data_IF_550325465986
#
_entry.id   IF_550325465986
#
_cell.length_a   1.000
_cell.length_b   1.000
_cell.length_c   1.000
_cell.angle_alpha   90.00
_cell.angle_beta   90.00
_cell.angle_gamma   90.00
#
_symmetry.space_group_name_H-M   'P 1'
#
loop_
_entity.id
_entity.type
_entity.pdbx_description
1 polymer ?
#
# COMPACT_ATOMS: atom_id res chain seq x y z
N UNK A 1 -24.32 0.82 -39.88
CA UNK A 1 -24.91 1.52 -38.37
C UNK A 1 -26.04 1.36 -37.72
N UNK A 2 -27.20 2.01 -38.55
CA UNK A 2 -28.83 2.33 -38.17
C UNK A 2 -29.14 0.61 -38.13
N UNK A 3 -29.02 -0.40 -38.44
CA UNK A 3 -28.92 -1.62 -38.54
C UNK A 3 -28.75 -2.55 -36.87
N UNK A 4 -27.00 -2.11 -36.69
CA UNK A 4 -26.56 -2.59 -35.33
C UNK A 4 -27.49 -2.04 -34.21
N UNK A 5 -27.51 -0.64 -33.84
CA UNK A 5 -28.28 0.17 -32.99
C UNK A 5 -29.44 -0.34 -33.01
N UNK A 6 -30.36 -0.33 -33.71
CA UNK A 6 -31.73 -1.46 -33.41
C UNK A 6 -31.76 -2.90 -33.01
N UNK A 7 -30.32 -3.63 -33.54
CA UNK A 7 -30.30 -4.94 -32.85
C UNK A 7 -29.43 -5.23 -31.53
N UNK A 8 -28.87 -3.60 -30.83
CA UNK A 8 -28.59 -3.48 -29.76
C UNK A 8 -30.05 -3.21 -28.73
N UNK A 9 -30.72 -1.99 -29.54
CA UNK A 9 -32.16 -1.48 -28.74
C UNK A 9 -33.09 -3.21 -28.50
N UNK A 10 -32.63 -4.54 -29.27
CA UNK A 10 -33.66 -4.83 -29.22
C UNK A 10 -32.90 -5.75 -27.77
N UNK A 11 -31.96 -6.29 -28.11
CA UNK A 11 -30.86 -6.95 -27.16
C UNK A 11 -31.03 -6.48 -25.76
N UNK A 12 -31.09 -5.27 -25.31
CA UNK A 12 -31.21 -4.43 -23.97
C UNK A 12 -32.99 -4.48 -23.72
N UNK A 13 -33.83 -4.68 -24.39
CA UNK A 13 -35.30 -4.85 -24.40
C UNK A 13 -35.65 -6.44 -23.53
N UNK A 14 -34.73 -6.86 -24.46
CA UNK A 14 -35.14 -8.58 -24.17
C UNK A 14 -34.14 -8.48 -22.73
N UNK A 15 -33.01 -8.27 -22.36
CA UNK A 15 -32.51 -8.13 -21.07
C UNK A 15 -33.71 -7.84 -19.94
N UNK A 16 -33.86 -6.88 -20.50
CA UNK A 16 -34.94 -5.89 -19.32
C UNK A 16 -36.30 -7.12 -19.18
N UNK A 17 -36.29 -7.42 -20.01
CA UNK A 17 -37.65 -8.61 -19.65
C UNK A 17 -37.18 -9.93 -18.92
N UNK A 18 -36.36 -10.16 -19.28
CA UNK A 18 -35.78 -11.53 -18.60
C UNK A 18 -34.81 -10.89 -17.18
N UNK A 19 -34.73 -9.99 -16.40
CA UNK A 19 -34.16 -9.51 -15.39
C UNK A 19 -35.80 -9.37 -14.93
N UNK A 20 -37.00 -8.86 -15.46
CA UNK A 20 -38.15 -8.43 -15.12
C UNK A 20 -38.75 -9.80 -14.36
N UNK A 21 -38.04 -11.05 -15.22
CA UNK A 21 -38.94 -12.46 -15.43
C UNK A 21 -38.03 -13.20 -13.67
N UNK A 22 -36.64 -12.68 -13.92
CA UNK A 22 -36.02 -13.39 -12.57
C UNK A 22 -36.27 -12.86 -11.92
N UNK A 23 -36.56 -11.44 -11.60
CA UNK A 23 -37.50 -10.60 -9.98
C UNK A 23 -38.19 -11.37 -9.68
N UNK A 24 -39.63 -11.49 -10.55
CA UNK A 24 -41.04 -11.89 -9.72
C UNK A 24 -41.06 -13.32 -9.55
N UNK A 25 -39.48 -13.79 -10.49
CA UNK A 25 -39.50 -15.32 -10.14
C UNK A 25 -38.98 -15.86 -8.64
N UNK A 26 -37.98 -14.70 -8.42
CA UNK A 26 -37.34 -14.68 -6.94
C UNK A 26 -38.55 -13.88 -6.07
N UNK A 27 -39.46 -13.47 -6.54
CA UNK A 27 -40.48 -12.68 -5.26
C UNK A 27 -41.59 -13.69 -5.35
N UNK A 28 -42.17 -14.87 -5.97
CA UNK A 28 -42.25 -16.44 -5.63
C UNK A 28 -42.37 -17.03 -5.02
N UNK A 29 -40.97 -17.24 -4.89
CA UNK A 29 -40.05 -18.31 -4.22
C UNK A 29 -39.86 -17.95 -2.59
N UNK A 30 -40.01 -16.62 -2.42
CA UNK A 30 -40.03 -15.78 -1.22
C UNK A 30 -41.16 -15.53 -0.52
N UNK A 31 -42.50 -15.77 -1.53
CA UNK A 31 -43.89 -15.42 -1.30
C UNK A 31 -44.52 -16.04 -0.28
N UNK A 32 -44.59 -17.76 -0.11
CA UNK A 32 -45.21 -18.47 0.65
C UNK A 32 -45.01 -18.54 1.91
N UNK A 33 -45.71 -17.75 3.17
CA UNK A 33 -45.79 -17.91 4.60
C UNK A 33 -46.54 -18.83 4.91
N UNK A 34 -47.09 -19.12 6.23
CA UNK A 34 -46.20 -18.28 6.96
C UNK A 34 -46.14 -20.13 8.52
N UNK A 35 -44.98 -19.86 9.08
CA UNK A 35 -44.80 -21.22 10.01
C UNK A 35 -43.99 -22.50 9.78
N UNK A 36 -42.65 -22.59 9.56
CA UNK A 36 -41.74 -24.05 9.27
C UNK A 36 -40.83 -23.62 9.15
N UNK A 37 -40.00 -24.13 10.55
CA UNK A 37 -38.61 -24.75 10.04
C UNK A 37 -37.78 -25.53 9.27
N UNK A 38 -36.74 -25.38 8.91
CA UNK A 38 -36.00 -26.09 7.92
C UNK A 38 -36.27 -26.34 6.22
N UNK A 39 -35.05 -25.46 5.74
CA UNK A 39 -34.51 -25.80 5.26
C UNK A 39 -33.12 -24.63 5.05
N UNK A 40 -32.15 -24.90 4.84
CA UNK A 40 -30.64 -24.78 5.50
C UNK A 40 -30.53 -23.00 4.39
N UNK A 41 -29.90 -22.09 4.81
CA UNK A 41 -30.04 -20.65 5.06
C UNK A 41 -28.68 -20.69 3.55
N UNK A 42 -29.63 -20.88 2.34
CA UNK A 42 -28.47 -20.62 1.14
C UNK A 42 -29.04 -19.33 0.09
N UNK A 43 -29.69 -18.65 0.92
CA UNK A 43 -30.76 -17.07 0.20
C UNK A 43 -30.52 -16.13 1.03
N UNK A 44 -29.78 -14.86 0.96
CA UNK A 44 -29.99 -13.81 1.73
C UNK A 44 -31.03 -13.11 2.29
N UNK A 45 -31.52 -13.20 3.51
CA UNK A 45 -32.61 -12.57 4.05
C UNK A 45 -32.63 -11.57 4.59
N UNK A 46 -33.71 -10.75 5.05
CA UNK A 46 -34.04 -9.52 5.10
C UNK A 46 -34.46 -9.41 6.53
N UNK A 47 -33.53 -9.28 7.55
CA UNK A 47 -33.93 -8.66 8.94
C UNK A 47 -34.51 -7.39 8.83
N UNK A 48 -36.10 -7.54 10.43
CA UNK A 48 -37.08 -6.34 10.29
C UNK A 48 -36.40 -5.06 10.12
N UNK A 49 -35.20 -4.78 10.14
CA UNK A 49 -34.46 -3.16 10.58
C UNK A 49 -33.95 -2.97 9.03
N UNK A 50 -34.52 -4.05 8.14
CA UNK A 50 -34.05 -3.67 6.80
C UNK A 50 -32.59 -3.97 6.44
N UNK A 51 -31.89 -4.32 7.02
CA UNK A 51 -30.61 -4.81 6.62
C UNK A 51 -30.66 -6.20 5.87
N UNK A 52 -30.12 -6.02 4.72
CA UNK A 52 -29.65 -8.11 4.31
C UNK A 52 -28.56 -8.59 4.78
N UNK A 53 -28.82 -9.91 5.45
CA UNK A 53 -27.84 -10.86 5.84
C UNK A 53 -27.44 -11.78 4.56
N UNK A 54 -26.12 -12.08 4.46
CA UNK A 54 -25.22 -12.90 3.83
C UNK A 54 -25.20 -14.36 4.28
N UNK A 55 -25.61 -15.25 3.75
CA UNK A 55 -25.43 -16.66 4.50
C UNK A 55 -23.64 -16.70 4.66
N UNK A 56 -23.11 -16.33 3.93
CA UNK A 56 -21.51 -16.28 3.97
C UNK A 56 -21.02 -15.60 5.58
N UNK A 57 -21.57 -14.10 6.01
CA UNK A 57 -21.04 -13.68 6.84
C UNK A 57 -21.36 -14.35 8.28
N UNK A 58 -22.73 -15.47 8.03
CA UNK A 58 -23.17 -16.62 9.23
C UNK A 58 -21.79 -17.24 9.22
N UNK A 59 -22.06 -17.84 8.01
CA UNK A 59 -20.10 -19.04 8.22
C UNK A 59 -19.21 -18.84 8.60
N UNK A 60 -18.90 -17.28 7.98
CA UNK A 60 -17.27 -16.40 8.51
C UNK A 60 -17.44 -16.07 10.53
N UNK A 61 -18.61 -15.85 10.77
CA UNK A 61 -18.97 -15.94 12.27
C UNK A 61 -18.70 -17.20 13.09
N UNK A 62 -19.43 -18.40 12.30
CA UNK A 62 -19.49 -19.59 13.03
C UNK A 62 -17.86 -20.45 13.12
N UNK A 63 -17.05 -19.62 12.42
CA UNK A 63 -15.81 -20.82 11.97
C UNK A 63 -14.55 -19.62 12.21
N UNK A 64 -14.94 -19.07 13.44
CA UNK A 64 -13.53 -18.25 13.72
C UNK A 64 -12.00 -18.95 14.27
N UNK A 65 -11.17 -18.66 14.32
CA UNK A 65 -9.77 -19.70 14.42
C UNK A 65 -10.10 -19.86 15.83
N UNK A 66 -9.78 -21.34 16.19
CA UNK A 66 -9.87 -21.59 17.65
C UNK A 66 -8.33 -21.19 18.08
N UNK A 67 -7.85 -20.38 18.04
CA UNK A 67 -6.80 -19.63 19.56
C UNK A 67 -7.29 -18.81 20.68
N UNK A 68 -6.32 -18.96 21.50
CA UNK A 68 -6.85 -17.95 22.71
C UNK A 68 -7.14 -16.44 22.09
N UNK A 69 -8.45 -16.38 22.45
CA UNK A 69 -8.48 -15.04 21.93
C UNK A 69 -7.91 -13.60 22.88
N UNK A 70 -6.93 -13.10 22.77
CA UNK A 70 -6.28 -12.33 23.70
C UNK A 70 -7.53 -11.50 23.91
N UNK A 71 -7.41 -10.62 25.21
CA UNK A 71 -8.37 -9.72 25.19
C UNK A 71 -8.85 -9.25 24.54
N UNK A 72 -10.60 -9.01 24.05
CA UNK A 72 -10.71 -8.02 22.95
C UNK A 72 -10.70 -6.25 23.40
N UNK A 73 -9.22 -5.98 22.51
CA UNK A 73 -9.14 -4.63 21.98
C UNK A 73 -10.91 -3.69 22.47
N UNK A 74 -11.08 -3.47 23.10
CA UNK A 74 -12.51 -2.42 23.36
C UNK A 74 -12.37 -1.55 21.75
N UNK A 75 -13.45 -2.04 20.97
CA UNK A 75 -14.01 -0.34 20.10
C UNK A 75 -13.72 0.76 20.53
N UNK A 76 -12.72 1.21 20.18
CA UNK A 76 -12.68 2.48 20.49
C UNK A 76 -13.72 3.84 19.35
N UNK A 77 -14.42 4.44 20.05
CA UNK A 77 -15.01 5.66 19.38
C UNK A 77 -14.04 6.58 18.95
N UNK A 78 -14.22 7.06 17.76
CA UNK A 78 -13.31 8.06 17.26
C UNK A 78 -14.14 9.51 18.25
N UNK A 79 -13.07 9.85 19.25
CA UNK A 79 -13.69 10.57 19.96
C UNK A 79 -13.80 11.81 19.09
N UNK A 80 -15.01 12.68 18.69
CA UNK A 80 -15.17 13.50 17.55
C UNK A 80 -14.31 15.16 18.10
N UNK A 81 -14.04 15.25 19.32
CA UNK A 81 -13.45 16.62 19.54
C UNK A 81 -12.12 16.70 20.53
N UNK A 82 -11.12 15.77 21.13
CA UNK A 82 -10.03 15.86 21.95
C UNK A 82 -8.80 15.57 20.44
N UNK A 83 -8.54 16.77 20.13
CA UNK A 83 -7.42 16.75 18.94
C UNK A 83 -6.12 15.85 19.98
N UNK A 84 -6.27 14.18 19.78
CA UNK A 84 -4.88 13.89 20.71
C UNK A 84 -3.53 14.36 20.10
N UNK A 85 -3.00 15.45 20.95
CA UNK A 85 -1.83 16.43 21.10
C UNK A 85 -0.63 15.83 19.82
N UNK A 86 -0.25 16.48 18.73
CA UNK A 86 0.24 16.11 17.42
C UNK A 86 1.33 16.81 17.87
N UNK A 87 2.52 16.83 17.77
CA UNK A 87 3.83 18.13 17.49
C UNK A 87 3.94 18.91 16.53
N UNK A 88 3.32 17.54 15.29
CA UNK A 88 3.18 18.31 13.99
C UNK A 88 1.69 17.64 13.56
N UNK A 89 0.98 18.83 12.82
CA UNK A 89 -0.01 18.87 12.07
C UNK A 89 -0.34 19.40 10.85
N UNK A 90 -0.69 18.88 10.25
CA UNK A 90 -0.34 19.20 8.56
C UNK A 90 -1.39 20.63 8.13
N UNK A 91 -2.34 20.33 8.97
CA UNK A 91 -3.30 21.38 8.85
C UNK A 91 -2.87 22.82 9.02
N UNK A 92 -2.40 22.92 10.42
CA UNK A 92 -1.60 23.98 11.18
C UNK A 92 -0.52 24.40 10.61
N UNK A 93 0.27 23.73 9.56
CA UNK A 93 1.57 23.91 9.41
C UNK A 93 1.44 24.63 8.01
N UNK A 94 0.08 24.26 7.03
CA UNK A 94 -0.27 24.87 6.22
C UNK A 94 -0.66 26.30 6.10
N UNK A 95 -1.55 26.49 7.75
CA UNK A 95 -1.88 27.81 8.04
C UNK A 95 -0.80 28.45 8.47
N UNK A 96 0.48 28.28 8.82
CA UNK A 96 1.34 28.79 9.58
C UNK A 96 2.19 29.16 7.78
N UNK A 97 2.59 28.28 6.91
CA UNK A 97 3.48 28.83 5.48
C UNK A 97 3.12 29.27 4.74
N UNK A 98 3.73 30.70 4.22
CA UNK A 98 3.61 31.67 3.13
C UNK A 98 3.77 30.82 2.32
N UNK A 99 3.97 29.94 1.74
CA UNK A 99 4.69 29.33 0.42
C UNK A 99 5.06 30.07 -0.55
N UNK A 100 6.31 30.73 -0.17
CA UNK A 100 7.32 31.81 -0.50
C UNK A 100 8.16 31.07 -1.55
N UNK A 101 9.20 31.12 -2.35
CA UNK A 101 9.76 30.42 -3.29
C UNK A 101 11.01 31.72 -3.55
N UNK A 102 11.57 31.97 -2.49
CA UNK A 102 13.11 32.69 -2.69
C UNK A 102 14.01 31.42 -2.60
N UNK A 103 15.45 32.08 -3.79
CA UNK A 103 16.46 30.90 -4.33
C UNK A 103 17.34 30.88 -2.66
N UNK A 104 17.24 29.42 -2.23
CA UNK A 104 18.36 29.04 -1.50
C UNK A 104 19.69 29.19 -1.59
N UNK A 105 20.29 29.15 -2.82
CA UNK A 105 21.64 29.21 -3.31
C UNK A 105 21.93 27.80 -4.41
N UNK A 106 22.59 27.01 -3.04
CA UNK A 106 22.79 25.69 -4.31
C UNK A 106 21.71 25.07 -3.62
N UNK A 107 21.25 24.76 -2.48
CA UNK A 107 19.71 24.05 -2.45
C UNK A 107 18.59 25.43 -2.64
N UNK A 108 18.35 25.05 -3.85
CA UNK A 108 17.47 26.11 -4.66
C UNK A 108 16.02 26.65 -3.88
N UNK A 109 15.22 25.45 -3.23
CA UNK A 109 14.11 25.44 -2.06
C UNK A 109 14.43 25.26 -1.44
N UNK A 110 15.43 25.49 -0.73
CA UNK A 110 15.76 25.38 0.82
C UNK A 110 16.78 26.57 1.45
N UNK A 111 17.67 26.39 2.43
CA UNK A 111 18.76 27.30 3.04
C UNK A 111 19.82 26.79 2.87
N UNK A 112 20.94 27.78 3.04
CA UNK A 112 22.49 27.20 3.35
C UNK A 112 22.43 26.39 4.84
N UNK A 113 23.34 25.40 4.47
CA UNK A 113 23.18 23.81 5.58
C UNK A 113 24.79 24.43 6.16
N UNK A 114 24.74 25.09 7.82
CA UNK A 114 26.10 24.59 8.53
C UNK A 114 26.04 23.74 9.49
N UNK A 115 27.19 23.24 9.81
CA UNK A 115 27.57 21.74 10.37
C UNK A 115 28.92 22.01 11.17
N UNK A 116 29.02 21.94 12.26
CA UNK A 116 29.92 21.91 13.25
C UNK A 116 31.09 20.89 13.20
N UNK A 117 32.18 20.89 12.54
CA UNK A 117 32.97 19.64 12.78
C UNK A 117 33.18 18.73 13.69
N UNK A 118 33.70 19.41 14.91
CA UNK A 118 33.59 18.60 16.30
C UNK A 118 32.25 17.37 16.59
N UNK A 119 31.20 18.22 15.74
CA UNK A 119 29.94 17.10 16.26
C UNK A 119 29.92 15.50 16.24
N UNK A 120 31.39 14.73 15.55
CA UNK A 120 31.34 13.62 15.11
C UNK A 120 31.95 13.25 15.90
N UNK A 121 32.85 13.70 17.30
CA UNK A 121 34.07 13.31 17.59
C UNK A 121 33.54 12.14 18.52
N UNK A 122 32.53 12.56 19.27
CA UNK A 122 32.02 11.68 20.50
C UNK A 122 31.89 10.40 19.95
N UNK A 123 30.78 10.85 18.60
CA UNK A 123 29.72 9.78 17.88
C UNK A 123 30.27 9.66 16.34
N UNK A 124 30.36 8.83 15.77
CA UNK A 124 30.53 8.99 14.02
C UNK A 124 29.70 8.24 13.69
N UNK A 125 29.15 9.11 12.32
CA UNK A 125 27.88 9.30 12.00
C UNK A 125 28.26 8.20 10.61
N UNK A 126 26.97 7.51 10.97
CA UNK A 126 26.74 6.08 9.90
C UNK A 126 26.13 6.73 8.76
N UNK A 127 26.51 6.37 7.58
CA UNK A 127 26.08 6.20 5.98
C UNK A 127 25.80 5.37 5.88
N UNK A 128 24.72 5.01 5.23
CA UNK A 128 24.24 4.10 4.48
C UNK A 128 23.44 4.23 2.76
N UNK A 129 24.73 4.25 2.38
CA UNK A 129 24.30 4.36 0.98
C UNK A 129 23.24 2.81 0.37
N UNK A 130 21.98 3.53 -0.26
CA UNK A 130 21.26 2.34 -0.77
C UNK A 130 21.13 1.84 -2.21
N UNK A 131 21.48 1.17 -2.51
CA UNK A 131 21.32 0.97 -4.49
C UNK A 131 20.08 0.82 -4.74
N UNK A 132 19.07 1.50 -5.37
CA UNK A 132 18.03 1.54 -6.04
C UNK A 132 17.93 1.23 -7.60
N UNK A 133 16.67 0.82 -7.81
CA UNK A 133 16.16 1.20 -9.55
C UNK A 133 14.89 1.24 -9.15
N UNK A 134 14.16 2.47 -9.50
CA UNK A 134 12.70 2.68 -9.82
C UNK A 134 12.27 2.47 -11.22
N UNK A 135 11.15 1.40 -11.29
CA UNK A 135 10.88 0.76 -12.38
C UNK A 135 9.59 0.85 -12.48
N UNK A 136 8.76 1.41 -13.57
CA UNK A 136 7.44 2.36 -13.26
C UNK A 136 6.64 1.20 -14.30
N UNK A 137 5.87 0.11 -13.46
CA UNK A 137 4.76 -0.97 -13.97
C UNK A 137 3.70 -0.42 -14.40
N UNK A 138 3.40 0.50 -14.21
CA UNK A 138 1.84 1.26 -14.50
C UNK A 138 2.15 1.79 -16.42
N UNK A 139 3.41 1.60 -16.65
CA UNK A 139 3.67 2.05 -17.90
C UNK A 139 3.74 3.67 -18.33
N UNK A 140 4.37 4.35 -18.26
CA UNK A 140 4.77 5.93 -18.24
C UNK A 140 4.80 6.20 -19.88
N UNK A 141 6.59 6.07 -20.04
CA UNK A 141 6.28 7.36 -21.36
C UNK A 141 6.42 5.24 -22.37
N UNK A 142 6.89 3.96 -21.94
CA UNK A 142 6.47 2.71 -22.49
C UNK A 142 5.71 1.90 -21.99
N UNK A 143 4.82 0.65 -22.59
CA UNK A 143 4.40 -0.31 -21.99
C UNK A 143 4.73 -0.68 -20.88
N UNK A 144 3.75 -1.55 -20.12
CA UNK A 144 4.74 -2.91 -19.20
C UNK A 144 5.84 -3.68 -19.79
N UNK A 145 5.47 -4.18 -20.86
CA UNK A 145 6.20 -5.19 -21.45
C UNK A 145 7.50 -4.40 -22.57
N UNK A 146 7.17 -3.27 -22.86
CA UNK A 146 8.20 -2.34 -23.41
C UNK A 146 9.28 -2.07 -22.31
N UNK A 147 9.13 -1.60 -21.15
CA UNK A 147 10.41 -1.04 -20.40
C UNK A 147 11.35 -2.80 -19.61
N UNK A 148 9.89 -4.12 -19.75
CA UNK A 148 10.38 -4.98 -19.06
C UNK A 148 11.44 -5.94 -20.29
N UNK A 149 11.01 -5.76 -21.19
CA UNK A 149 12.43 -6.56 -22.37
C UNK A 149 13.64 -5.88 -22.81
N UNK A 150 13.03 -4.22 -22.52
CA UNK A 150 14.38 -3.27 -22.85
C UNK A 150 15.41 -2.86 -21.93
N UNK A 151 14.63 -2.96 -20.45
CA UNK A 151 15.44 -2.14 -19.26
C UNK A 151 15.24 -3.11 -17.89
N UNK A 152 13.95 -3.57 -17.63
CA UNK A 152 13.94 -4.10 -16.58
C UNK A 152 14.59 -5.36 -16.48
N UNK A 153 14.67 -6.05 -17.36
CA UNK A 153 15.13 -7.60 -17.11
C UNK A 153 16.81 -7.13 -17.33
N UNK A 154 17.36 -6.80 -17.78
CA UNK A 154 18.92 -5.89 -18.04
C UNK A 154 19.07 -5.79 -16.34
N UNK A 155 18.38 -5.23 -15.84
CA UNK A 155 18.97 -4.57 -14.85
C UNK A 155 18.74 -5.72 -13.66
N UNK A 156 17.45 -6.38 -13.47
CA UNK A 156 17.20 -8.21 -12.59
C UNK A 156 18.57 -8.86 -12.94
N UNK A 157 18.59 -9.17 -14.23
CA UNK A 157 19.59 -9.82 -14.55
C UNK A 157 21.17 -9.91 -14.01
N UNK A 158 21.79 -8.23 -14.08
CA UNK A 158 23.02 -7.72 -13.87
C UNK A 158 22.88 -7.50 -11.89
N UNK A 159 21.69 -7.25 -11.65
CA UNK A 159 21.95 -7.30 -10.04
C UNK A 159 22.43 -8.56 -9.54
N UNK A 160 21.24 -9.70 -9.87
CA UNK A 160 22.20 -11.01 -9.65
C UNK A 160 23.43 -11.77 -9.68
N UNK A 161 24.29 -10.92 -10.75
CA UNK A 161 25.25 -11.66 -11.20
C UNK A 161 25.96 -10.59 -10.06
N UNK A 162 26.41 -9.19 -10.16
CA UNK A 162 26.70 -8.34 -9.47
C UNK A 162 26.42 -7.87 -8.29
N UNK A 163 25.28 -8.64 -7.90
CA UNK A 163 25.19 -8.92 -5.68
C UNK A 163 25.60 -10.24 -5.82
N UNK A 164 25.84 -10.96 -6.48
CA UNK A 164 26.43 -12.39 -6.51
C UNK A 164 28.11 -12.39 -6.26
N UNK A 165 28.75 -11.29 -6.67
CA UNK A 165 29.99 -11.48 -7.09
C UNK A 165 30.49 -10.48 -5.64
N UNK A 166 29.96 -9.87 -4.75
CA UNK A 166 30.49 -9.27 -3.66
C UNK A 166 29.25 -9.43 -2.82
N UNK A 167 29.56 -9.87 -1.69
CA UNK A 167 28.97 -10.12 -0.44
C UNK A 167 28.59 -8.50 0.14
N UNK A 168 29.11 -8.00 0.14
CA UNK A 168 28.85 -6.06 0.75
C UNK A 168 28.32 -5.40 -0.03
N UNK A 169 27.55 -5.97 -1.23
CA UNK A 169 26.53 -5.38 -1.79
C UNK A 169 25.28 -4.92 -1.61
N UNK A 170 24.41 -4.17 -1.44
CA UNK A 170 23.42 -4.16 -1.50
C UNK A 170 22.56 -3.66 -2.25
N UNK A 171 21.50 -4.12 -2.34
CA UNK A 171 20.12 -3.79 -3.86
C UNK A 171 18.87 -3.41 -2.92
N UNK A 172 18.17 -2.63 -2.96
CA UNK A 172 16.47 -2.73 -2.82
C UNK A 172 15.51 -2.83 -4.35
N UNK A 173 14.22 -3.52 -3.76
CA UNK A 173 13.41 -3.78 -4.82
C UNK A 173 11.96 -3.36 -4.40
N UNK A 174 11.34 -2.39 -5.41
CA UNK A 174 9.89 -2.26 -4.58
C UNK A 174 8.97 -3.04 -5.46
N UNK A 175 8.65 -3.15 -7.12
CA UNK A 175 7.83 -3.45 -8.35
C UNK A 175 7.59 -5.22 -8.04
N UNK A 176 7.03 -5.49 -6.95
CA UNK A 176 6.95 -6.76 -7.07
C UNK A 176 6.19 -7.29 -8.78
N UNK A 177 5.42 -7.02 -9.19
CA UNK A 177 5.11 -7.12 -10.92
C UNK A 177 6.02 -7.52 -11.77
N UNK A 178 7.15 -6.38 -11.83
CA UNK A 178 8.29 -7.20 -12.32
C UNK A 178 9.16 -8.18 -11.98
N UNK A 179 9.24 -8.03 -11.05
CA UNK A 179 10.20 -9.05 -10.67
C UNK A 179 8.99 -10.92 -10.72
N UNK A 180 8.19 -10.71 -10.40
CA UNK A 180 7.13 -11.96 -10.95
C UNK A 180 7.24 -12.19 -12.24
N UNK A 181 7.38 -11.06 -13.27
CA UNK A 181 7.41 -11.30 -14.98
C UNK A 181 8.85 -11.93 -14.79
N UNK A 182 10.04 -11.45 -14.45
CA UNK A 182 11.03 -11.97 -14.68
C UNK A 182 11.46 -13.39 -14.13
N UNK A 183 10.78 -13.64 -12.85
CA UNK A 183 10.88 -14.94 -12.33
C UNK A 183 10.88 -16.09 -13.14
N UNK A 184 8.80 -15.61 -14.04
CA UNK A 184 8.60 -16.67 -15.15
C UNK A 184 9.47 -17.37 -15.83
N UNK A 185 10.20 -16.05 -16.41
CA UNK A 185 11.40 -16.31 -17.67
C UNK A 185 12.91 -16.65 -17.11
N UNK A 186 12.84 -16.95 -15.52
CA UNK A 186 14.19 -17.13 -15.05
C UNK A 186 14.62 -18.51 -14.88
N UNK A 187 15.67 -18.76 -15.00
CA UNK A 187 16.11 -20.56 -14.92
C UNK A 187 16.18 -21.21 -13.59
N UNK A 188 16.43 -22.60 -13.43
CA UNK A 188 16.49 -22.97 -11.71
C UNK A 188 18.04 -22.37 -11.06
N UNK A 189 18.72 -21.81 -11.57
CA UNK A 189 20.32 -21.46 -11.30
C UNK A 189 19.74 -19.99 -10.98
N UNK A 190 19.43 -19.32 -11.52
CA UNK A 190 18.88 -17.57 -11.18
C UNK A 190 17.54 -17.87 -10.10
N UNK A 191 17.14 -18.83 -10.52
CA UNK A 191 15.82 -18.66 -9.47
C UNK A 191 16.63 -19.09 -7.81
N UNK A 192 17.55 -19.96 -7.77
CA UNK A 192 18.36 -20.26 -6.61
C UNK A 192 19.30 -18.98 -6.29
N UNK A 193 19.85 -18.51 -6.80
CA UNK A 193 20.79 -17.12 -6.34
C UNK A 193 20.17 -15.65 -5.88
N UNK A 194 18.85 -15.86 -6.68
CA UNK A 194 18.05 -14.96 -6.26
C UNK A 194 17.38 -14.90 -4.69
N UNK A 195 16.83 -16.25 -4.51
CA UNK A 195 16.63 -16.58 -3.38
C UNK A 195 18.13 -17.03 -2.13
N UNK A 196 19.01 -16.83 -2.58
CA UNK A 196 20.43 -17.01 -1.50
C UNK A 196 20.32 -15.56 -1.07
N UNK A 197 20.27 -14.52 -2.40
CA UNK A 197 20.67 -13.10 -2.55
C UNK A 197 19.48 -12.61 -1.30
N UNK A 198 18.32 -12.97 -1.14
CA UNK A 198 17.39 -12.54 -0.51
C UNK A 198 17.63 -12.95 0.89
N UNK A 199 17.80 -14.59 1.22
CA UNK A 199 18.07 -15.02 2.29
C UNK A 199 19.54 -14.21 2.92
N UNK A 200 20.29 -14.01 2.47
CA UNK A 200 21.47 -13.39 2.65
C UNK A 200 21.40 -11.78 2.76
N UNK A 201 20.31 -11.36 2.89
CA UNK A 201 19.48 -9.94 2.86
C UNK A 201 20.65 -8.90 1.69
N UNK A 202 21.74 -9.28 0.75
CA UNK A 202 21.60 -8.93 -0.16
C UNK A 202 20.90 -8.17 -0.85
N UNK A 203 20.02 -8.48 -1.39
CA UNK A 203 18.61 -8.02 -2.30
C UNK A 203 17.50 -7.91 -1.27
N UNK A 204 17.08 -6.49 -1.25
CA UNK A 204 15.76 -6.39 -0.28
C UNK A 204 14.66 -6.28 -1.01
N UNK A 205 13.15 -6.94 -0.53
CA UNK A 205 12.09 -6.24 -1.12
C UNK A 205 11.30 -5.31 -0.35
N UNK A 206 11.30 -4.21 -0.63
CA UNK A 206 11.06 -2.73 0.30
C UNK A 206 9.37 -2.85 -0.43
N UNK A 207 8.21 -2.57 0.22
CA UNK A 207 6.76 -2.32 -0.03
C UNK A 207 6.28 -3.56 -0.31
N UNK A 208 6.92 -4.55 -1.05
CA UNK A 208 6.32 -5.92 -1.59
C UNK A 208 5.27 -5.93 -2.39
N UNK A 209 4.69 -4.44 -2.94
CA UNK A 209 3.14 -4.55 -3.61
C UNK A 209 3.48 -5.10 -4.96
N UNK A 210 2.53 -4.58 -5.44
CA UNK A 210 2.46 -5.10 -7.24
C UNK A 210 3.32 -4.17 -7.91
N UNK A 211 3.02 -2.73 -7.52
CA UNK A 211 3.51 -1.47 -7.42
C UNK A 211 3.64 -0.70 -6.68
N UNK A 212 4.21 0.35 -7.06
CA UNK A 212 4.07 1.62 -6.23
C UNK A 212 2.88 2.30 -6.36
N UNK A 213 1.84 1.98 -5.46
CA UNK A 213 0.72 2.76 -6.02
C UNK A 213 0.46 4.18 -6.05
N UNK A 214 -0.44 5.01 -6.62
CA UNK A 214 -1.07 5.80 -6.67
C UNK A 214 -1.49 6.47 -5.34
N UNK A 215 -1.59 7.82 -4.72
CA UNK A 215 -1.95 8.03 -3.18
C UNK A 215 -3.18 8.47 -3.38
N UNK A 216 -3.20 9.34 -4.27
CA UNK A 216 -4.12 10.32 -4.26
C UNK A 216 -5.81 10.17 -4.77
N UNK A 217 -5.66 9.24 -6.06
CA UNK A 217 -7.19 9.18 -6.70
C UNK A 217 -7.60 7.66 -6.63
N UNK A 218 -6.81 6.97 -6.01
CA UNK A 218 -7.00 5.21 -6.02
C UNK A 218 -8.13 4.86 -4.81
N UNK A 219 -8.63 3.64 -4.81
CA UNK A 219 -9.75 3.85 -3.78
C UNK A 219 -9.02 2.70 -2.42
N UNK A 220 -9.10 2.52 -1.68
CA UNK A 220 -8.71 2.15 -0.62
C UNK A 220 -8.61 0.20 -0.83
N UNK A 221 -9.47 -0.45 -1.84
CA UNK A 221 -9.64 -1.85 -1.87
C UNK A 221 -9.02 -2.17 -3.45
N UNK A 222 -8.43 -0.86 -3.74
CA UNK A 222 -7.17 -1.09 -5.02
C UNK A 222 -6.26 -0.85 -4.09
N UNK A 223 -5.92 -0.13 -3.51
CA UNK A 223 -4.42 -0.35 -3.04
C UNK A 223 -4.30 -1.42 -1.83
N UNK A 224 -5.54 -2.46 -1.46
CA UNK A 224 -5.19 -3.61 -0.63
C UNK A 224 -5.04 -4.65 -1.64
N UNK A 225 -5.87 -4.77 -2.53
CA UNK A 225 -5.78 -5.50 -3.54
C UNK A 225 -4.40 -5.77 -4.05
N UNK A 226 -3.73 -4.70 -4.61
CA UNK A 226 -2.33 -4.95 -4.83
C UNK A 226 -1.20 -4.85 -3.81
N UNK A 227 -1.39 -4.59 -3.49
CA UNK A 227 -0.67 -5.23 -1.59
C UNK A 227 -0.63 -6.53 -1.38
N UNK A 228 -1.85 -6.98 -1.73
CA UNK A 228 -2.54 -8.11 -1.11
C UNK A 228 -1.62 -9.66 -2.47
N UNK A 229 -1.60 -8.88 -3.53
CA UNK A 229 -1.39 -9.73 -4.83
C UNK A 229 0.30 -9.94 -4.60
N UNK A 230 0.41 -8.60 -4.25
CA UNK A 230 2.53 -8.93 -4.01
C UNK A 230 2.90 -9.65 -3.08
N UNK A 231 2.46 -9.71 -2.05
CA UNK A 231 2.85 -9.80 -0.67
C UNK A 231 2.60 -11.76 -0.95
N UNK A 232 0.81 -12.18 -1.54
CA UNK A 232 1.16 -13.38 -1.67
C UNK A 232 1.98 -13.77 -2.36
N UNK A 233 2.20 -13.39 -3.66
CA UNK A 233 3.53 -14.10 -4.41
C UNK A 233 4.86 -14.13 -3.81
N UNK A 234 5.01 -13.25 -3.06
CA UNK A 234 6.24 -13.23 -2.48
C UNK A 234 6.17 -14.27 -1.40
N UNK A 235 5.50 -14.26 -0.38
CA UNK A 235 5.46 -15.66 0.29
C UNK A 235 5.43 -16.81 -0.65
N UNK A 236 4.50 -17.26 -1.54
CA UNK A 236 4.80 -18.51 -2.20
C UNK A 236 6.07 -18.62 -2.82
N UNK A 237 6.63 -17.11 -3.41
CA UNK A 237 7.77 -18.28 -4.45
C UNK A 237 9.00 -17.87 -3.52
N UNK A 238 9.13 -16.67 -2.55
CA UNK A 238 10.48 -16.28 -2.32
C UNK A 238 10.44 -16.24 -0.52
N UNK A 239 9.53 -16.98 0.29
CA UNK A 239 8.91 -17.13 1.97
C UNK A 239 9.56 -15.67 2.50
N UNK A 240 9.12 -14.79 1.92
CA UNK A 240 9.84 -13.12 2.62
C UNK A 240 8.75 -12.17 2.86
N UNK A 241 8.83 -11.56 3.86
CA UNK A 241 7.88 -10.67 3.94
C UNK A 241 8.29 -8.97 4.32
N UNK A 242 8.16 -8.18 3.68
CA UNK A 242 8.43 -6.70 3.91
C UNK A 242 8.36 -6.30 5.07
N UNK A 243 9.71 -5.47 5.96
CA UNK A 243 9.52 -4.88 6.67
C UNK A 243 9.49 -2.86 6.88
N UNK A 244 9.96 -2.75 5.77
CA UNK A 244 10.26 -1.26 5.18
C UNK A 244 9.66 -1.16 3.69
N UNK A 245 8.62 -0.05 3.80
CA UNK A 245 7.88 0.93 2.83
C UNK A 245 8.92 1.72 2.00
N UNK A 246 8.56 1.95 0.75
CA UNK A 246 9.28 2.78 -0.03
C UNK A 246 8.24 2.97 -0.85
N UNK A 247 8.04 4.84 -1.31
CA UNK A 247 6.73 5.45 -1.71
C UNK A 247 7.51 6.44 -2.05
N UNK A 248 8.90 6.82 -3.51
CA UNK A 248 9.39 7.49 -3.58
C UNK A 248 8.63 8.25 -4.84
N UNK A 249 8.22 7.82 -5.83
CA UNK A 249 7.13 8.63 -7.14
C UNK A 249 5.54 8.73 -6.81
N UNK A 250 4.60 8.65 -6.00
CA UNK A 250 3.40 9.01 -5.67
C UNK A 250 3.36 10.41 -6.09
N UNK A 251 2.97 11.26 -6.72
CA UNK A 251 2.52 12.53 -6.54
C UNK A 251 1.68 13.23 -5.50
N UNK A 252 2.72 13.33 -4.35
CA UNK A 252 1.62 13.33 -2.96
C UNK A 252 1.55 12.19 -2.30
N UNK A 253 1.50 11.98 -1.20
CA UNK A 253 1.08 10.78 0.10
C UNK A 253 -0.19 10.89 1.20
N UNK A 254 -0.64 10.12 0.87
CA UNK A 254 -1.50 10.07 1.97
C UNK A 254 -1.75 8.91 3.34
N UNK A 255 -2.45 9.79 4.22
CA UNK A 255 -2.11 8.91 5.78
C UNK A 255 -2.68 7.23 5.70
N UNK A 256 -3.84 7.19 4.58
CA UNK A 256 -4.38 5.77 4.08
C UNK A 256 -3.04 4.81 3.85
N UNK A 257 -2.20 5.21 3.51
CA UNK A 257 -1.43 4.15 2.92
C UNK A 257 -0.58 3.93 3.88
N UNK A 258 -0.28 4.80 4.57
CA UNK A 258 0.70 4.70 5.90
C UNK A 258 -0.12 3.69 6.84
N UNK A 259 -1.55 3.89 6.92
CA UNK A 259 -2.30 2.81 7.64
C UNK A 259 -2.20 1.45 7.45
N UNK A 260 -2.45 1.58 5.93
CA UNK A 260 -2.48 -0.11 5.46
C UNK A 260 -0.81 -0.68 5.67
N UNK A 261 -0.30 0.03 5.40
CA UNK A 261 1.23 -0.48 5.67
C UNK A 261 2.04 -1.20 7.00
N UNK A 262 1.24 -0.29 7.91
CA UNK A 262 1.22 -1.00 9.10
C UNK A 262 0.23 -1.79 9.55
N UNK A 263 -0.73 -1.61 8.70
CA UNK A 263 -1.67 -3.04 9.38
C UNK A 263 -1.02 -4.30 8.15
N UNK A 264 -0.76 -3.95 7.38
CA UNK A 264 0.50 -5.42 6.97
C UNK A 264 1.75 -5.83 7.16
N UNK A 265 1.93 -4.74 8.98
CA UNK A 265 3.14 -5.56 9.37
C UNK A 265 3.87 -4.63 9.53
N UNK A 266 4.12 -4.19 8.39
CA UNK A 266 5.27 -3.29 7.66
C UNK A 266 5.55 -1.83 9.03
N UNK A 267 7.07 -1.92 9.54
CA UNK A 267 6.89 -1.09 10.47
C UNK A 267 7.66 0.34 10.41
N UNK A 268 8.03 0.57 9.25
CA UNK A 268 8.85 1.97 8.54
C UNK A 268 8.52 1.85 7.20
N UNK A 269 8.43 3.41 6.61
CA UNK A 269 8.19 3.87 5.51
C UNK A 269 9.21 5.02 5.39
N UNK A 270 9.11 5.16 3.79
CA UNK A 270 9.66 6.25 3.15
C UNK A 270 9.02 7.16 2.29
N UNK A 271 8.80 8.09 2.19
CA UNK A 271 8.07 8.90 1.28
C UNK A 271 9.10 10.21 0.53
N UNK A 272 8.61 10.36 -0.60
CA UNK A 272 9.23 11.88 -1.10
C UNK A 272 8.94 13.14 -1.11
N UNK A 273 7.54 13.00 -2.22
CA UNK A 273 7.23 13.96 -3.26
C UNK A 273 6.39 14.45 -2.20
N UNK A 274 6.39 15.65 -1.33
CA UNK A 274 6.34 16.68 -0.77
C UNK A 274 6.36 17.62 -0.95
N UNK A 275 5.07 18.65 -0.49
CA UNK A 275 5.23 20.19 -1.19
C UNK A 275 6.78 20.64 -0.75
N UNK A 276 7.80 21.32 -1.50
CA UNK A 276 8.96 21.90 -1.37
C UNK A 276 8.89 22.61 0.07
N UNK A 277 7.99 23.53 0.43
CA UNK A 277 8.03 24.57 1.58
C UNK A 277 7.79 23.55 2.84
N UNK A 278 6.78 22.34 2.59
CA UNK A 278 6.88 21.63 4.09
C UNK A 278 8.10 21.03 3.42
N UNK A 279 8.75 20.69 2.85
CA UNK A 279 10.23 19.73 3.04
C UNK A 279 10.68 20.71 3.77
N UNK A 280 11.24 22.27 3.77
CA UNK A 280 12.09 23.13 4.34
C UNK A 280 11.78 23.30 5.55
N UNK A 281 10.33 23.22 5.65
CA UNK A 281 9.66 23.84 7.78
C UNK A 281 10.09 22.51 8.32
N UNK A 282 9.62 21.44 7.75
CA UNK A 282 10.32 20.29 8.42
C UNK A 282 11.93 19.89 8.56
N UNK A 283 12.64 20.32 7.47
CA UNK A 283 14.17 20.13 7.49
C UNK A 283 14.45 21.20 8.69
N UNK A 284 13.70 22.65 9.08
CA UNK A 284 14.25 23.27 9.61
C UNK A 284 14.01 23.04 11.23
N UNK A 285 13.10 21.86 11.22
CA UNK A 285 12.24 22.00 12.72
C UNK A 285 13.22 20.50 12.94
N UNK A 286 13.73 19.70 11.92
CA UNK A 286 14.41 18.79 12.18
C UNK A 286 13.56 17.48 12.21
N UNK A 287 12.14 17.77 11.69
CA UNK A 287 10.80 16.73 12.08
C UNK A 287 10.99 15.95 10.74
N UNK A 288 11.82 15.57 9.89
CA UNK A 288 11.60 14.76 8.57
C UNK A 288 11.20 13.19 8.92
N UNK A 289 11.93 12.71 9.78
CA UNK A 289 11.48 12.10 10.47
C UNK A 289 10.32 11.89 11.75
N UNK A 290 9.23 10.94 11.28
CA UNK A 290 8.40 11.53 12.54
C UNK A 290 7.42 9.90 12.16
N UNK A 291 6.87 9.66 13.59
CA UNK A 291 5.82 8.72 13.75
C UNK A 291 4.15 8.93 13.34
N UNK A 292 4.08 8.76 11.79
CA UNK A 292 3.08 9.20 11.39
C UNK A 292 1.54 8.51 11.45
N UNK A 293 0.41 9.23 12.36
CA UNK A 293 -0.44 8.77 12.45
C UNK A 293 -1.78 8.67 12.36
N UNK A 294 -3.03 8.48 12.07
CA UNK A 294 -4.22 8.76 11.45
C UNK A 294 -4.47 10.19 12.36
N UNK A 295 -5.81 10.90 11.80
CA UNK A 295 -6.00 12.06 12.61
C UNK A 295 -6.71 11.82 13.43
N UNK A 296 -7.93 10.56 13.77
CA UNK A 296 -8.30 10.10 14.50
C UNK A 296 -7.88 9.11 16.07
N UNK A 297 -6.39 8.88 15.33
CA UNK A 297 -5.88 8.18 16.41
C UNK A 297 -5.15 8.57 17.50
N UNK A 298 -5.54 8.06 18.87
CA UNK A 298 -5.10 8.46 19.87
C UNK A 298 -3.68 8.09 19.78
N UNK A 299 -2.83 9.03 20.71
CA UNK A 299 -1.22 8.63 20.83
C UNK A 299 -0.95 7.67 22.07
N UNK A 300 -0.74 6.27 22.20
CA UNK A 300 -0.39 5.66 22.69
C UNK A 300 1.18 4.69 23.06
N UNK A 301 1.98 4.78 23.37
CA UNK A 301 3.33 4.19 23.18
C UNK A 301 3.18 2.49 22.91
N UNK A 302 2.12 2.24 23.01
CA UNK A 302 2.08 0.61 22.42
C UNK A 302 0.91 0.88 21.55
N UNK A 303 0.35 1.81 21.05
CA UNK A 303 -0.60 1.77 19.66
C UNK A 303 -0.46 1.23 18.40
N UNK A 304 -0.54 -0.21 18.45
CA UNK A 304 -0.62 -0.88 17.45
C UNK A 304 -0.59 -0.65 16.05
N UNK A 305 -1.70 -0.16 14.91
CA UNK A 305 -1.46 -0.19 13.79
C UNK A 305 -1.69 1.23 13.14
N UNK A 306 -1.48 1.77 14.45
CA UNK A 306 -1.99 3.75 14.13
C UNK A 306 -0.38 4.64 14.50
N UNK A 307 0.10 3.91 14.31
CA UNK A 307 1.67 4.59 14.77
C UNK A 307 2.85 3.84 13.82
N UNK A 308 2.88 4.69 12.55
CA UNK A 308 3.66 4.04 11.22
C UNK A 308 5.05 5.03 11.52
N UNK A 309 6.68 4.59 11.88
CA UNK A 309 7.18 5.78 11.41
C UNK A 309 8.09 5.74 10.45
N UNK A 310 8.23 7.22 9.60
CA UNK A 310 7.87 7.50 8.36
C UNK A 310 9.05 8.41 8.34
N UNK A 311 10.16 8.46 7.38
CA UNK A 311 10.68 8.95 7.09
C UNK A 311 10.43 9.83 5.20
N UNK A 312 10.74 11.04 5.51
CA UNK A 312 10.62 12.42 4.47
C UNK A 312 11.57 12.03 3.93
N UNK A 313 12.39 12.03 2.71
CA UNK A 313 13.35 12.82 1.91
C UNK A 313 13.04 14.14 1.93
N UNK A 314 14.57 14.73 2.48
CA UNK A 314 14.42 16.40 2.16
C UNK A 314 14.28 17.08 0.85
#
# INVERSE_FOLDING_TARGET
>A
LHQRLKQLEQLLEDNHQMIGHLRDSVQALGGSGPGGTDSGGLYPWRLTNGTWVLPQMVAWAAQGPAGPAGPAEECREPRGDSPAKADVKMMDVYELLPFDNPDGGAWKQGFDITYEDAAWESTPLQIYVVPHSHNDPAGWIKTFEGYFVEQTKRILDNAMVKLAEDSRRRFIWAEVSYLAKWWEGADAAQRATAKRLIDGGQLEIVTGGWVMPDEANVHVWAMLDQMLEGHQWLERHLGVRPRSGWAIDPFGHSPTNAYLLRAAGIQNMLIQRTHYSVKKHLAHERSLEFHWRQSWGEWQPDAGVNLHHCHTMP
#
